data_IF_601778507105
#
_entry.id   IF_601778507105
#
_cell.length_a   1.000
_cell.length_b   1.000
_cell.length_c   1.000
_cell.angle_alpha   90.00
_cell.angle_beta   90.00
_cell.angle_gamma   90.00
#
_symmetry.space_group_name_H-M   'P 1'
#
loop_
_entity.id
_entity.type
_entity.pdbx_description
1 polymer ?
#
# COMPACT_ATOMS: atom_id res chain seq x y z
N UNK A 1 -23.97 -22.83 24.95
CA UNK A 1 -24.74 -22.21 23.69
C UNK A 1 -23.91 -20.96 23.71
N UNK A 2 -22.77 -20.87 24.70
CA UNK A 2 -21.79 -19.41 24.41
C UNK A 2 -20.47 -19.32 23.45
N UNK A 3 -20.68 -20.46 22.83
CA UNK A 3 -19.66 -20.42 21.10
C UNK A 3 -20.18 -19.49 20.01
N UNK A 4 -21.12 -19.58 19.99
CA UNK A 4 -21.89 -18.74 19.06
C UNK A 4 -21.81 -17.12 18.99
N UNK A 5 -22.05 -16.48 20.26
CA UNK A 5 -22.18 -15.39 20.82
C UNK A 5 -20.55 -14.54 20.67
N UNK A 6 -19.55 -15.31 20.91
CA UNK A 6 -18.30 -14.79 20.66
C UNK A 6 -17.57 -14.91 19.34
N UNK A 7 -18.04 -15.78 18.55
CA UNK A 7 -17.74 -15.91 16.98
C UNK A 7 -18.49 -14.26 16.46
N UNK A 8 -19.94 -14.34 16.58
CA UNK A 8 -20.53 -13.56 15.88
C UNK A 8 -20.34 -11.83 16.61
N UNK A 9 -19.58 -11.79 17.73
CA UNK A 9 -19.16 -10.20 18.27
C UNK A 9 -17.74 -10.65 17.47
N UNK A 10 -16.61 -11.19 17.45
CA UNK A 10 -15.32 -11.36 16.57
C UNK A 10 -15.86 -10.89 15.03
N UNK A 11 -17.13 -11.55 14.03
CA UNK A 11 -17.67 -11.35 13.34
C UNK A 11 -18.47 -9.75 12.89
N UNK A 12 -19.00 -9.13 13.97
CA UNK A 12 -19.23 -7.95 13.92
C UNK A 12 -18.09 -7.22 13.94
N UNK A 13 -17.22 -7.12 14.89
CA UNK A 13 -16.01 -6.77 14.90
C UNK A 13 -15.22 -6.38 13.54
N UNK A 14 -14.71 -7.85 13.24
CA UNK A 14 -14.38 -7.12 11.67
C UNK A 14 -14.81 -6.62 11.09
N UNK A 15 -16.16 -6.77 10.74
CA UNK A 15 -17.06 -6.13 10.04
C UNK A 15 -17.16 -4.70 9.86
N UNK A 16 -17.24 -4.02 11.56
CA UNK A 16 -17.14 -2.84 11.64
C UNK A 16 -15.53 -2.35 11.25
N UNK A 17 -14.22 -3.04 11.25
CA UNK A 17 -13.31 -2.38 10.90
C UNK A 17 -13.05 -2.43 9.01
N UNK A 18 -13.48 -3.34 8.89
CA UNK A 18 -13.92 -4.04 7.33
C UNK A 18 -14.63 -2.22 6.94
N UNK A 19 -15.32 -2.03 7.06
CA UNK A 19 -16.68 -1.10 6.83
C UNK A 19 -15.24 0.44 6.57
N UNK A 20 -14.86 0.20 7.81
CA UNK A 20 -14.17 2.00 7.86
C UNK A 20 -12.77 1.75 7.11
N UNK A 21 -12.18 0.69 6.93
CA UNK A 21 -10.94 0.95 5.82
C UNK A 21 -11.72 1.01 4.63
N UNK A 22 -12.64 0.16 4.46
CA UNK A 22 -13.12 0.45 3.12
C UNK A 22 -13.17 1.65 2.66
N UNK A 23 -13.98 2.33 3.30
CA UNK A 23 -14.18 3.80 3.48
C UNK A 23 -13.17 4.59 3.17
N UNK A 24 -11.92 4.29 3.68
CA UNK A 24 -10.44 5.21 3.70
C UNK A 24 -10.20 4.35 2.26
N UNK A 25 -10.26 3.10 1.84
CA UNK A 25 -9.88 3.12 0.73
C UNK A 25 -10.30 3.22 -0.63
N UNK A 26 -11.80 3.92 -0.23
CA UNK A 26 -12.36 4.15 -1.22
C UNK A 26 -11.81 5.96 -1.93
N UNK A 27 -11.34 6.45 -0.75
CA UNK A 27 -10.63 7.46 -1.38
C UNK A 27 -9.21 7.36 -2.02
N UNK A 28 -8.90 6.46 -1.19
CA UNK A 28 -7.15 6.61 -1.47
C UNK A 28 -7.64 5.85 -3.27
N UNK A 29 -8.33 5.21 -3.36
CA UNK A 29 -8.36 4.46 -4.52
C UNK A 29 -9.50 5.58 -6.05
N UNK A 30 -10.09 5.88 -5.17
CA UNK A 30 -10.71 7.95 -6.81
C UNK A 30 -9.30 8.10 -6.84
N UNK A 31 -8.65 8.32 -5.94
CA UNK A 31 -6.88 9.36 -6.41
C UNK A 31 -6.24 8.28 -7.26
N UNK A 32 -5.74 6.83 -6.94
CA UNK A 32 -5.20 6.36 -7.55
C UNK A 32 -5.97 5.80 -8.96
N UNK A 33 -7.16 5.82 -8.78
CA UNK A 33 -8.12 5.86 -10.29
C UNK A 33 -7.52 7.16 -11.27
N UNK A 34 -7.67 8.26 -10.50
CA UNK A 34 -7.27 9.36 -11.47
C UNK A 34 -5.92 9.68 -11.99
N UNK A 35 -5.29 9.17 -11.29
CA UNK A 35 -3.63 8.91 -11.91
C UNK A 35 -3.37 7.75 -12.56
N UNK A 36 -4.25 6.63 -12.39
CA UNK A 36 -4.65 5.68 -13.51
C UNK A 36 -4.91 6.10 -15.19
N UNK A 37 -5.88 7.09 -14.62
CA UNK A 37 -6.70 7.46 -16.09
C UNK A 37 -6.02 7.91 -17.09
N UNK A 38 -5.16 9.34 -15.84
CA UNK A 38 -4.15 10.02 -16.44
C UNK A 38 -3.36 9.64 -17.15
N UNK A 39 -2.71 8.77 -16.26
CA UNK A 39 -0.91 8.72 -16.56
C UNK A 39 -1.01 7.30 -17.82
N UNK A 40 -1.92 6.70 -17.88
CA UNK A 40 -1.93 5.26 -18.44
C UNK A 40 -3.12 5.41 -18.99
N UNK A 41 -4.32 5.60 -19.06
CA UNK A 41 -5.40 5.40 -19.83
C UNK A 41 -5.55 5.99 -21.22
N UNK A 42 -5.32 7.69 -20.55
CA UNK A 42 -5.06 8.55 -21.66
C UNK A 42 -4.04 8.80 -22.61
N UNK A 43 -3.18 8.58 -22.20
CA UNK A 43 -1.96 8.56 -23.50
C UNK A 43 -2.11 7.41 -24.42
N UNK A 44 -2.32 6.34 -23.55
CA UNK A 44 -2.85 5.20 -24.51
C UNK A 44 -3.83 4.54 -25.41
N UNK A 45 -5.11 5.84 -25.21
CA UNK A 45 -6.10 6.26 -26.40
C UNK A 45 -5.31 7.23 -27.23
N UNK A 46 -4.84 8.25 -26.63
CA UNK A 46 -4.24 9.29 -27.69
C UNK A 46 -3.32 8.41 -28.71
N UNK A 47 -2.38 7.90 -28.17
CA UNK A 47 -1.37 7.00 -28.97
C UNK A 47 -1.94 6.08 -29.86
N UNK A 48 -2.84 5.39 -29.45
CA UNK A 48 -3.82 4.20 -30.60
C UNK A 48 -4.87 5.64 -31.35
N UNK A 49 -5.27 6.44 -31.48
CA UNK A 49 -6.14 7.39 -31.68
C UNK A 49 -4.99 8.20 -33.09
N UNK A 50 -3.95 8.68 -32.69
CA UNK A 50 -2.88 9.31 -33.65
C UNK A 50 -1.75 7.93 -34.42
N UNK A 51 -2.26 6.71 -34.11
CA UNK A 51 -1.27 5.95 -34.59
C UNK A 51 -2.70 5.49 -35.79
N UNK A 52 -3.76 5.45 -35.74
CA UNK A 52 -4.80 5.53 -36.74
C UNK A 52 -4.86 6.16 -37.87
N UNK A 53 -4.94 7.99 -37.26
CA UNK A 53 -4.63 9.54 -37.62
C UNK A 53 -3.68 9.07 -39.05
N UNK A 54 -2.38 8.53 -38.76
CA UNK A 54 -1.59 8.65 -39.46
C UNK A 54 -1.47 7.24 -40.39
N UNK A 55 -2.34 6.06 -40.25
CA UNK A 55 -2.73 5.48 -40.99
C UNK A 55 -3.67 5.91 -42.31
N UNK A 56 -4.80 6.53 -42.11
CA UNK A 56 -5.59 7.23 -42.76
C UNK A 56 -5.03 8.47 -43.44
N UNK A 57 -4.12 8.89 -43.29
CA UNK A 57 -3.36 9.59 -44.03
C UNK A 57 -3.51 11.65 -43.49
N UNK A 58 -4.01 11.54 -42.78
CA UNK A 58 -4.59 13.50 -41.86
C UNK A 58 -3.25 13.53 -41.11
N UNK A 59 -2.31 13.04 -41.23
CA UNK A 59 -1.16 13.76 -40.21
C UNK A 59 -0.24 12.92 -41.10
N UNK A 60 0.84 14.26 -41.61
CA UNK A 60 2.48 13.38 -42.06
C UNK A 60 3.02 12.81 -41.09
N UNK A 61 4.06 11.43 -41.82
CA UNK A 61 4.73 10.58 -40.79
C UNK A 61 5.33 11.22 -40.04
N UNK A 62 6.46 12.09 -40.72
CA UNK A 62 7.47 13.26 -39.76
C UNK A 62 7.06 13.51 -38.54
N UNK A 63 5.56 14.25 -38.18
CA UNK A 63 4.86 14.47 -36.87
C UNK A 63 5.45 13.34 -35.71
N UNK A 64 5.02 12.18 -36.01
CA UNK A 64 5.47 11.23 -35.21
C UNK A 64 6.56 11.60 -34.08
N UNK A 65 7.75 12.02 -34.50
CA UNK A 65 8.82 12.62 -33.63
C UNK A 65 8.37 13.27 -32.07
N UNK A 66 7.62 14.51 -32.58
CA UNK A 66 7.19 15.80 -31.83
C UNK A 66 5.96 14.91 -30.78
N UNK A 67 4.91 14.26 -31.61
CA UNK A 67 3.72 13.51 -31.16
C UNK A 67 4.43 12.57 -29.95
N UNK A 68 5.27 11.95 -29.65
CA UNK A 68 5.45 11.21 -28.91
C UNK A 68 6.15 11.64 -27.91
N UNK A 69 6.93 13.03 -27.99
CA UNK A 69 7.11 13.71 -27.11
C UNK A 69 5.83 14.36 -26.02
N UNK A 70 5.08 14.84 -26.69
CA UNK A 70 3.73 15.49 -26.28
C UNK A 70 2.82 14.68 -25.59
N UNK A 71 3.10 13.16 -25.88
CA UNK A 71 1.98 12.06 -25.11
C UNK A 71 2.93 11.97 -24.22
N UNK A 72 4.49 12.18 -23.88
CA UNK A 72 5.30 11.76 -22.77
C UNK A 72 5.04 12.74 -21.76
N UNK A 73 5.54 14.17 -22.27
CA UNK A 73 5.42 15.11 -21.36
C UNK A 73 3.72 15.24 -20.30
N UNK A 74 2.88 14.83 -21.12
CA UNK A 74 1.66 14.99 -20.39
C UNK A 74 1.61 14.29 -18.70
N UNK A 75 1.74 12.44 -19.15
CA UNK A 75 1.83 12.06 -17.89
C UNK A 75 3.15 12.45 -16.81
N UNK A 76 4.13 12.91 -17.30
CA UNK A 76 5.41 13.60 -16.68
C UNK A 76 5.18 14.96 -16.32
N UNK A 77 4.52 15.75 -16.49
CA UNK A 77 3.91 16.92 -15.82
C UNK A 77 2.81 16.49 -14.79
N UNK A 78 1.50 15.87 -15.12
CA UNK A 78 0.31 15.36 -14.33
C UNK A 78 0.89 14.54 -13.08
N UNK A 79 1.84 13.68 -13.31
CA UNK A 79 2.63 12.88 -12.07
C UNK A 79 3.54 14.55 -10.86
N UNK A 80 4.39 15.07 -12.10
CA UNK A 80 4.85 15.97 -11.35
C UNK A 80 4.13 16.75 -10.43
N UNK A 81 2.56 17.58 -10.95
CA UNK A 81 1.49 18.18 -10.35
C UNK A 81 1.37 17.85 -9.29
N UNK A 82 0.78 16.28 -9.24
CA UNK A 82 0.23 15.81 -8.22
C UNK A 82 1.24 15.20 -7.25
N UNK A 83 2.44 14.84 -7.10
CA UNK A 83 3.45 14.94 -6.69
C UNK A 83 3.55 15.99 -5.38
N UNK A 84 3.65 16.93 -6.65
CA UNK A 84 4.02 18.50 -5.90
C UNK A 84 2.65 19.34 -4.46
N UNK A 85 1.12 18.67 -5.63
CA UNK A 85 0.27 19.41 -4.64
C UNK A 85 0.38 18.60 -3.55
N UNK A 86 0.41 17.19 -3.57
CA UNK A 86 0.35 16.92 -2.41
C UNK A 86 1.79 16.76 -1.22
N UNK A 87 2.57 16.65 -1.76
CA UNK A 87 4.05 16.54 -1.15
C UNK A 87 4.92 18.10 -0.91
N UNK A 88 4.92 18.64 -2.42
CA UNK A 88 5.48 19.94 -2.06
C UNK A 88 4.74 21.41 -1.09
N UNK A 89 3.42 21.16 -1.13
CA UNK A 89 2.51 21.53 0.20
C UNK A 89 3.46 21.09 1.33
N UNK A 90 3.24 20.04 1.97
CA UNK A 90 3.69 19.62 3.12
C UNK A 90 5.29 19.89 3.71
N UNK A 91 5.94 19.62 2.66
CA UNK A 91 6.76 20.68 2.81
C UNK A 91 7.23 21.72 3.18
N UNK A 92 7.26 22.72 2.57
CA UNK A 92 7.53 23.85 2.95
C UNK A 92 6.75 24.34 4.38
N UNK A 93 5.57 23.71 4.83
CA UNK A 93 4.56 24.04 6.01
C UNK A 93 5.71 23.03 6.93
N UNK A 94 5.93 21.54 6.79
CA UNK A 94 6.87 21.01 8.28
C UNK A 94 8.00 22.11 8.22
N UNK A 95 8.98 22.43 7.37
CA UNK A 95 9.83 23.54 7.29
C UNK A 95 9.37 25.15 7.91
N UNK A 96 8.62 25.41 7.65
CA UNK A 96 8.46 26.92 8.07
C UNK A 96 7.96 26.69 9.68
N UNK A 97 6.83 25.79 10.02
CA UNK A 97 6.77 25.76 11.27
C UNK A 97 7.13 25.08 12.05
N UNK A 98 8.06 24.13 11.80
CA UNK A 98 9.18 23.59 12.81
C UNK A 98 8.65 21.99 13.04
N UNK A 99 9.44 20.91 12.58
CA UNK A 99 8.89 19.10 12.38
C UNK A 99 7.80 19.15 13.39
N UNK A 100 7.96 20.05 14.65
CA UNK A 100 7.60 19.38 15.95
C UNK A 100 5.99 20.02 15.80
N UNK A 101 5.58 21.30 15.17
CA UNK A 101 3.81 21.21 15.38
C UNK A 101 3.81 20.69 14.14
N UNK A 102 3.99 20.23 12.66
CA UNK A 102 3.49 19.08 12.06
C UNK A 102 3.29 17.90 12.59
N UNK A 103 4.28 16.99 13.88
CA UNK A 103 3.84 15.90 14.39
C UNK A 103 2.90 15.86 15.32
N UNK A 104 2.95 17.47 16.10
CA UNK A 104 1.85 17.89 16.70
C UNK A 104 0.38 17.57 15.70
N UNK A 105 0.49 18.21 14.63
CA UNK A 105 -0.92 18.24 14.10
C UNK A 105 -1.34 16.86 13.67
N UNK A 106 -0.15 16.15 12.98
CA UNK A 106 -0.61 14.76 12.90
C UNK A 106 -1.19 13.70 14.23
N UNK A 107 0.06 14.19 15.59
CA UNK A 107 -0.92 13.34 16.68
C UNK A 107 -2.36 13.73 17.06
N UNK A 108 -3.09 15.39 16.65
CA UNK A 108 -4.13 15.70 17.01
C UNK A 108 -5.47 15.40 16.23
N UNK A 109 -4.86 15.14 14.96
CA UNK A 109 -5.73 14.58 13.62
C UNK A 109 -5.65 12.84 14.39
N UNK A 110 -4.68 12.03 14.65
CA UNK A 110 -4.43 10.79 15.40
C UNK A 110 -5.82 10.71 16.50
N UNK A 111 -5.81 11.68 17.53
CA UNK A 111 -6.49 11.83 18.23
C UNK A 111 -7.57 12.11 18.45
N UNK A 112 -8.34 12.64 17.35
CA UNK A 112 -9.68 12.77 16.59
C UNK A 112 -10.41 11.72 16.52
N UNK A 113 -9.45 11.27 15.15
CA UNK A 113 -9.57 9.72 14.65
C UNK A 113 -10.03 8.55 15.94
N UNK A 114 -8.89 8.39 16.63
CA UNK A 114 -9.04 7.42 17.81
C UNK A 114 -10.53 7.81 18.73
N UNK A 115 -10.74 8.94 19.06
CA UNK A 115 -12.06 9.12 20.03
C UNK A 115 -13.16 9.09 19.12
N UNK A 116 -13.32 8.85 17.52
CA UNK A 116 -14.56 8.95 17.28
C UNK A 116 -14.43 7.61 16.54
N UNK A 117 -13.72 6.63 16.41
CA UNK A 117 -13.21 4.96 16.62
C UNK A 117 -13.27 4.42 17.71
N UNK A 118 -13.12 5.05 18.97
CA UNK A 118 -13.66 4.07 20.38
C UNK A 118 -15.30 4.41 20.55
N UNK A 119 -15.50 5.72 20.19
CA UNK A 119 -17.10 5.83 20.50
C UNK A 119 -17.56 5.07 19.32
N UNK A 120 -17.24 5.37 18.18
CA UNK A 120 -17.71 4.15 16.91
C UNK A 120 -18.23 2.66 17.22
N UNK A 121 -16.47 1.81 18.21
CA UNK A 121 -16.81 0.63 18.47
C UNK A 121 -17.58 0.54 19.48
N UNK A 122 -17.53 1.53 20.66
CA UNK A 122 -18.88 1.31 21.75
C UNK A 122 -20.11 1.04 21.39
N UNK A 123 -20.59 2.06 20.63
CA UNK A 123 -21.95 1.98 19.92
C UNK A 123 -22.47 0.73 19.15
N UNK A 124 -21.20 0.01 18.21
CA UNK A 124 -21.78 -0.78 17.30
C UNK A 124 -21.59 -2.38 17.88
N UNK A 125 -20.60 -2.75 19.08
CA UNK A 125 -20.05 -3.79 19.66
C UNK A 125 -20.52 -3.28 21.04
N UNK A 126 -22.26 -4.35 21.31
CA UNK A 126 -22.30 -4.52 22.47
C UNK A 126 -21.49 -5.75 23.42
N UNK A 127 -20.80 -5.67 23.45
CA UNK A 127 -19.94 -6.81 24.58
C UNK A 127 -19.69 -6.29 25.84
N UNK A 128 -19.69 -7.45 26.65
CA UNK A 128 -18.93 -7.20 28.14
C UNK A 128 -17.52 -7.14 28.18
N UNK A 129 -17.45 -7.25 29.69
CA UNK A 129 -15.48 -6.94 29.41
C UNK A 129 -14.78 -7.98 29.45
N UNK A 130 -15.72 -9.53 30.02
CA UNK A 130 -15.15 -10.44 29.46
C UNK A 130 -14.99 -10.64 28.43
N UNK A 131 -16.03 -10.86 27.57
CA UNK A 131 -15.97 -10.50 25.72
C UNK A 131 -15.12 -9.54 25.31
N UNK A 132 -15.03 -8.21 25.26
CA UNK A 132 -14.08 -7.62 25.30
C UNK A 132 -12.64 -8.18 25.28
N UNK A 133 -11.91 -8.53 26.60
CA UNK A 133 -10.94 -9.60 26.89
C UNK A 133 -10.51 -10.06 25.55
N UNK A 134 -11.40 -11.07 25.80
CA UNK A 134 -11.67 -12.02 24.63
C UNK A 134 -11.37 -11.69 22.99
N UNK A 135 -12.12 -10.58 22.86
CA UNK A 135 -12.12 -10.02 21.24
C UNK A 135 -10.49 -9.85 21.47
N UNK A 136 -9.93 -8.61 22.30
CA UNK A 136 -9.09 -7.84 21.75
C UNK A 136 -7.35 -9.44 21.80
N UNK A 137 -7.77 -10.18 22.36
CA UNK A 137 -6.72 -11.48 22.44
C UNK A 137 -6.95 -12.13 21.17
N UNK A 138 -8.05 -12.73 21.08
CA UNK A 138 -7.87 -13.17 19.55
C UNK A 138 -8.12 -12.34 18.07
N UNK A 139 -8.24 -10.98 18.10
CA UNK A 139 -7.50 -10.24 17.03
C UNK A 139 -5.89 -9.87 17.25
N UNK A 140 -5.48 -9.46 18.29
CA UNK A 140 -4.45 -9.45 18.37
C UNK A 140 -3.61 -11.05 18.19
N UNK A 141 -3.73 -12.09 17.93
CA UNK A 141 -3.39 -13.71 17.89
C UNK A 141 -3.61 -13.64 16.36
N UNK A 142 -4.48 -13.05 15.85
CA UNK A 142 -4.39 -12.77 14.26
C UNK A 142 -3.65 -11.80 13.98
N UNK A 143 -3.52 -10.88 14.26
CA UNK A 143 -2.34 -9.65 13.28
C UNK A 143 -1.21 -10.36 13.50
N UNK A 144 -0.90 -11.46 14.67
CA UNK A 144 0.54 -11.89 15.05
C UNK A 144 0.75 -12.86 13.87
N UNK A 145 -0.77 -13.43 13.30
CA UNK A 145 -0.44 -15.00 12.31
C UNK A 145 -0.33 -13.89 10.94
N UNK A 146 -1.21 -12.84 11.12
CA UNK A 146 -1.04 -12.51 9.58
C UNK A 146 0.70 -11.82 9.48
N UNK A 147 1.15 -11.43 10.48
CA UNK A 147 2.50 -10.94 10.14
C UNK A 147 3.46 -11.59 9.71
N UNK A 148 3.10 -12.96 10.27
CA UNK A 148 4.22 -14.00 10.01
C UNK A 148 3.39 -14.50 8.37
N UNK A 149 2.23 -14.55 8.38
CA UNK A 149 1.74 -14.64 7.01
C UNK A 149 2.34 -13.91 5.64
N UNK A 150 2.41 -12.42 5.84
CA UNK A 150 2.89 -11.31 5.02
C UNK A 150 4.19 -11.93 4.86
N UNK A 151 5.36 -12.31 6.02
CA UNK A 151 6.67 -12.32 5.52
C UNK A 151 6.97 -13.41 4.55
N UNK A 152 6.51 -14.84 5.16
CA UNK A 152 6.10 -16.22 4.12
C UNK A 152 5.68 -15.53 2.61
N UNK A 153 4.64 -14.74 2.73
CA UNK A 153 4.00 -14.50 1.36
C UNK A 153 4.66 -13.64 0.46
N UNK A 154 5.43 -12.62 0.97
CA UNK A 154 6.50 -11.73 0.65
C UNK A 154 7.84 -12.62 -0.08
N UNK A 155 8.48 -13.63 0.93
CA UNK A 155 9.43 -14.96 0.49
C UNK A 155 8.72 -15.54 -0.97
N UNK A 156 7.60 -16.26 -1.12
CA UNK A 156 7.39 -17.25 -2.11
C UNK A 156 7.09 -15.93 -3.18
N UNK A 157 6.41 -14.90 -2.94
CA UNK A 157 6.29 -13.83 -4.16
C UNK A 157 7.98 -13.74 -4.71
N UNK A 158 8.57 -13.26 -3.90
CA UNK A 158 9.86 -13.05 -4.60
C UNK A 158 10.67 -14.31 -5.27
N UNK A 159 10.31 -15.70 -4.99
CA UNK A 159 10.54 -16.69 -5.70
C UNK A 159 10.35 -16.95 -6.76
N UNK A 160 8.57 -16.36 -6.80
CA UNK A 160 7.73 -16.89 -8.15
C UNK A 160 8.17 -15.89 -9.01
N UNK A 161 8.67 -14.41 -8.41
CA UNK A 161 9.01 -13.26 -9.38
C UNK A 161 10.12 -13.83 -9.72
N UNK A 162 11.01 -13.82 -9.34
CA UNK A 162 12.28 -14.71 -9.81
C UNK A 162 12.32 -15.86 -11.26
N UNK A 163 11.51 -16.57 -10.68
CA UNK A 163 11.36 -17.81 -11.58
C UNK A 163 11.05 -17.03 -12.88
N UNK A 164 9.90 -15.91 -12.81
CA UNK A 164 9.16 -15.43 -13.87
C UNK A 164 10.34 -14.95 -14.76
N UNK A 165 10.99 -14.21 -14.10
CA UNK A 165 12.21 -13.49 -14.60
C UNK A 165 13.29 -14.16 -15.35
N UNK A 166 13.36 -15.06 -14.96
CA UNK A 166 14.11 -16.36 -15.38
C UNK A 166 13.91 -16.93 -16.56
N UNK A 167 12.35 -17.40 -16.34
CA UNK A 167 11.02 -17.57 -17.35
C UNK A 167 11.83 -16.47 -18.75
N UNK A 168 11.42 -15.45 -18.37
CA UNK A 168 11.61 -14.62 -19.90
C UNK A 168 13.25 -14.00 -20.22
N UNK A 169 13.82 -14.39 -19.75
CA UNK A 169 15.47 -14.48 -20.11
C UNK A 169 15.55 -15.86 -20.96
N UNK A 170 15.07 -17.17 -20.37
CA UNK A 170 15.05 -18.53 -21.55
C UNK A 170 14.41 -18.49 -22.64
N UNK A 171 13.41 -17.37 -22.81
CA UNK A 171 12.63 -16.61 -23.96
C UNK A 171 12.81 -16.13 -25.08
N UNK A 172 13.52 -14.99 -24.70
CA UNK A 172 14.63 -14.34 -25.06
C UNK A 172 15.30 -14.46 -26.65
N UNK A 173 15.30 -14.76 -27.29
CA UNK A 173 16.31 -15.07 -28.22
C UNK A 173 17.39 -14.42 -28.81
N UNK A 174 17.62 -13.20 -27.90
CA UNK A 174 18.79 -12.31 -28.52
C UNK A 174 20.01 -12.81 -27.64
N UNK A 175 21.17 -13.31 -28.72
CA UNK A 175 22.32 -13.53 -28.47
C UNK A 175 22.91 -12.34 -27.14
N UNK A 176 22.43 -12.71 -26.35
CA UNK A 176 22.99 -11.94 -24.85
C UNK A 176 24.49 -12.12 -24.50
N UNK A 177 24.95 -10.94 -24.55
CA UNK A 177 26.57 -10.13 -25.09
C UNK A 177 26.92 -10.60 -23.63
N UNK A 178 27.47 -11.65 -23.07
CA UNK A 178 27.82 -12.31 -22.06
C UNK A 178 29.04 -11.76 -22.21
N UNK A 179 29.09 -10.98 -21.17
CA UNK A 179 30.37 -10.19 -20.64
C UNK A 179 30.87 -10.79 -19.33
N UNK A 180 32.27 -11.52 -19.38
CA UNK A 180 33.44 -12.21 -17.83
C UNK A 180 33.48 -10.78 -17.54
N UNK A 181 33.38 -10.56 -15.99
CA UNK A 181 33.81 -9.68 -15.02
C UNK A 181 34.53 -10.03 -14.23
N UNK A 182 35.71 -10.18 -14.16
CA UNK A 182 36.65 -11.09 -13.02
C UNK A 182 36.22 -10.30 -11.47
N UNK A 183 35.76 -10.80 -10.63
CA UNK A 183 35.31 -10.44 -9.03
C UNK A 183 36.37 -10.59 -8.39
N UNK A 184 36.39 -9.98 -7.50
CA UNK A 184 38.09 -9.61 -6.34
C UNK A 184 38.11 -10.61 -5.44
N UNK A 185 36.64 -11.28 -5.23
CA UNK A 185 36.53 -12.15 -4.19
C UNK A 185 36.62 -13.40 -5.17
N UNK A 186 36.65 -14.34 -5.82
CA UNK A 186 37.68 -15.30 -6.49
C UNK A 186 36.38 -15.74 -7.70
N UNK A 187 36.26 -15.31 -8.94
CA UNK A 187 35.80 -16.23 -9.91
C UNK A 187 35.77 -15.02 -11.44
N UNK A 188 35.50 -15.94 -12.32
CA UNK A 188 34.72 -14.68 -13.30
C UNK A 188 33.51 -15.44 -12.98
N UNK A 189 32.63 -14.29 -13.16
CA UNK A 189 31.11 -14.17 -13.16
C UNK A 189 30.97 -13.81 -14.79
N UNK A 190 29.87 -14.56 -15.12
CA UNK A 190 29.01 -14.46 -16.18
C UNK A 190 28.05 -13.20 -15.38
N UNK A 191 28.17 -12.25 -16.59
CA UNK A 191 27.41 -10.31 -16.47
C UNK A 191 27.08 -10.72 -17.46
N UNK A 192 25.65 -10.86 -17.52
CA UNK A 192 24.41 -10.05 -18.43
C UNK A 192 24.23 -8.55 -18.17
N UNK A 193 24.27 -7.88 -18.61
CA UNK A 193 23.49 -6.49 -19.14
C UNK A 193 22.24 -6.36 -17.62
N UNK A 194 21.57 -6.88 -18.13
CA UNK A 194 19.94 -7.55 -17.70
C UNK A 194 20.08 -7.61 -17.03
N UNK A 195 21.08 -8.76 -15.73
CA UNK A 195 21.20 -9.04 -14.71
C UNK A 195 20.56 -8.25 -13.11
N UNK A 196 21.44 -7.08 -13.34
CA UNK A 196 21.60 -5.96 -12.71
C UNK A 196 20.01 -5.37 -12.57
N UNK A 197 19.37 -4.93 -13.50
CA UNK A 197 17.65 -4.44 -14.19
C UNK A 197 17.50 -5.30 -13.55
N UNK A 198 17.44 -6.94 -13.40
CA UNK A 198 16.70 -7.77 -12.83
C UNK A 198 16.99 -8.19 -11.12
N UNK A 199 17.81 -7.78 -10.40
CA UNK A 199 18.09 -7.80 -9.20
C UNK A 199 17.53 -6.66 -9.02
N UNK A 200 17.83 -5.37 -9.17
CA UNK A 200 17.01 -4.00 -8.58
C UNK A 200 15.43 -4.41 -9.26
N UNK A 201 15.12 -4.75 -10.04
CA UNK A 201 13.40 -4.90 -10.07
C UNK A 201 12.76 -5.85 -9.01
N UNK A 202 13.53 -7.26 -8.92
CA UNK A 202 13.28 -7.89 -8.13
C UNK A 202 13.11 -7.45 -6.39
N UNK A 203 14.37 -6.79 -6.16
CA UNK A 203 14.85 -6.02 -4.91
C UNK A 203 13.14 -4.95 -4.47
N UNK A 204 13.01 -3.89 -5.90
CA UNK A 204 12.03 -3.05 -5.20
C UNK A 204 10.40 -4.01 -5.25
N UNK A 205 10.20 -4.86 -6.16
CA UNK A 205 9.03 -5.49 -6.00
C UNK A 205 9.21 -6.13 -4.42
N UNK A 206 10.04 -6.93 -4.16
CA UNK A 206 10.19 -6.86 -3.01
C UNK A 206 10.25 -6.15 -1.41
N UNK A 207 10.55 -5.30 -1.65
CA UNK A 207 10.47 -4.03 -0.75
C UNK A 207 8.81 -3.36 -0.87
N UNK A 208 8.74 -3.25 -2.33
CA UNK A 208 7.10 -2.64 -1.91
C UNK A 208 5.72 -3.48 -1.76
N UNK A 209 6.21 -4.97 -1.95
CA UNK A 209 5.13 -6.07 -1.35
C UNK A 209 5.26 -6.16 0.15
N UNK A 210 6.25 -6.23 0.49
CA UNK A 210 6.67 -6.15 2.00
C UNK A 210 5.88 -4.93 2.84
N UNK A 211 6.20 -3.66 2.18
CA UNK A 211 5.37 -2.25 2.69
C UNK A 211 3.90 -2.44 2.87
N UNK A 212 3.12 -2.62 1.34
CA UNK A 212 2.02 -3.08 1.31
C UNK A 212 1.51 -3.89 2.11
N UNK A 213 1.93 -5.31 2.56
CA UNK A 213 1.94 -6.09 3.36
C UNK A 213 1.32 -5.32 4.98
N UNK A 214 2.99 -4.56 5.62
CA UNK A 214 3.16 -3.91 6.59
C UNK A 214 1.41 -2.59 6.49
N UNK A 215 1.80 -1.95 5.82
CA UNK A 215 1.06 -0.99 6.02
C UNK A 215 -0.45 -1.38 6.44
N UNK A 216 -0.98 -3.02 5.99
CA UNK A 216 -2.41 -3.34 6.17
C UNK A 216 -2.14 -3.36 7.80
N UNK A 217 -1.19 -3.94 8.30
CA UNK A 217 -0.77 -4.35 9.84
C UNK A 217 -0.57 -3.71 10.36
N UNK A 218 0.17 -1.75 10.31
CA UNK A 218 0.27 -1.08 10.80
C UNK A 218 -1.78 -0.11 11.04
N UNK A 219 -2.25 -0.22 9.80
CA UNK A 219 -3.92 0.20 10.30
C UNK A 219 -4.09 -0.77 11.21
N UNK A 220 -4.35 -2.25 11.05
CA UNK A 220 -5.83 -2.95 11.78
C UNK A 220 -4.74 -2.85 13.55
N UNK A 221 -3.37 -2.58 13.54
CA UNK A 221 -3.15 -2.55 15.25
C UNK A 221 -3.43 -1.26 15.65
N UNK A 222 -3.79 -0.35 14.67
CA UNK A 222 -4.25 1.02 15.25
C UNK A 222 -5.67 1.09 15.62
N UNK A 223 -6.33 -0.45 15.22
CA UNK A 223 -8.16 -0.53 15.55
C UNK A 223 -8.12 -1.58 17.22
N UNK A 224 -6.81 -2.62 17.16
CA UNK A 224 -6.29 -3.04 18.51
C UNK A 224 -6.06 -2.14 19.50
N UNK A 225 -5.39 -1.28 18.83
CA UNK A 225 -5.24 -0.33 20.27
C UNK A 225 -6.49 0.23 21.00
N UNK A 226 -6.67 0.95 19.85
CA UNK A 226 -8.41 1.44 20.17
C UNK A 226 -9.38 0.47 21.39
N UNK A 227 -9.47 -0.60 20.77
CA UNK A 227 -10.36 -1.77 21.40
C UNK A 227 -9.45 -1.69 22.46
N UNK A 228 -8.31 -1.97 22.65
CA UNK A 228 -7.71 -1.88 23.95
C UNK A 228 -8.11 -0.62 25.32
N UNK A 229 -8.44 -0.02 24.68
CA UNK A 229 -8.53 1.56 25.18
C UNK A 229 -10.02 1.47 25.70
N UNK A 230 -10.87 1.03 25.05
CA UNK A 230 -12.31 0.57 25.07
C UNK A 230 -12.75 -0.18 26.22
N UNK A 231 -11.81 -1.34 26.35
CA UNK A 231 -12.07 -2.58 27.01
C UNK A 231 -11.41 -1.68 28.77
N UNK A 232 -10.37 -1.19 28.81
CA UNK A 232 -9.31 -0.35 30.11
C UNK A 232 -10.83 -0.01 30.65
N UNK A 233 -11.52 1.30 29.88
CA UNK A 233 -12.86 2.46 30.80
C UNK A 233 -13.78 1.33 30.86
N UNK A 234 -14.08 0.54 30.30
CA UNK A 234 -15.06 -0.51 30.84
C UNK A 234 -14.87 -0.71 32.27
N UNK A 235 -13.65 -1.10 32.08
CA UNK A 235 -13.06 -1.76 33.55
C UNK A 235 -13.27 -0.87 34.54
N UNK A 236 -12.52 0.42 33.88
CA UNK A 236 -12.62 1.66 35.61
C UNK A 236 -13.81 2.40 35.96
N UNK A 237 -14.78 2.06 34.98
CA UNK A 237 -16.38 2.64 35.09
C UNK A 237 -17.08 1.74 35.98
N UNK A 238 -16.52 0.40 36.78
CA UNK A 238 -17.51 -0.51 37.45
C UNK A 238 -16.85 0.15 38.92
N UNK A 239 -18.47 0.68 39.71
CA UNK A 239 -17.99 1.27 40.92
C UNK A 239 -17.74 0.04 41.85
N UNK A 240 -17.18 0.22 42.43
CA UNK A 240 -15.60 -0.48 43.78
C UNK A 240 -16.97 -1.07 44.90
N UNK A 241 -18.14 -0.78 44.89
CA UNK A 241 -18.88 -0.85 45.62
C UNK A 241 -19.75 -2.43 45.59
N UNK A 242 -19.54 -3.08 45.28
CA UNK A 242 -19.89 -4.75 45.54
C UNK A 242 -18.99 -5.55 45.92
N UNK A 243 -18.24 -5.59 46.67
CA UNK A 243 -17.07 -6.55 48.04
C UNK A 243 -17.61 -6.30 49.13
#
# INVERSE_FOLDING_TARGET
MQAGTRLDLLRTFIDFIGTDIQRERQDVNKRMFSVLLWCFVMPALLSITLILLIRFGVIPRAARLSLDWIILLFPVSYSLYVLSSEVLVQIPMTVRRGGVVTTLGQSVKEGVWRERVCEAMKRTIHAGPEDWKWLVLSFKMDLKKMRYRTGYLTALAGAVFYLLLQGIDLVGEDESQVTWIKHPLGGWIESSSNDFSQFVGLGLFLVLFYLSGMQTFHSLMRYLNCAELVMNEQFSSRPEDET
#
